data_IF_130067357820
#
_entry.id   IF_130067357820
#
_cell.length_a   1.000
_cell.length_b   1.000
_cell.length_c   1.000
_cell.angle_alpha   90.00
_cell.angle_beta   90.00
_cell.angle_gamma   90.00
#
_symmetry.space_group_name_H-M   'P 1'
#
loop_
_entity.id
_entity.type
_entity.pdbx_description
1 polymer ?
#
# COMPACT_ATOMS: atom_id res chain seq x y z
N UNK A 1 -8.91 41.77 -37.83
CA UNK A 1 -8.13 39.97 -37.35
C UNK A 1 -8.80 38.99 -37.61
N UNK A 2 -8.58 37.96 -38.84
CA UNK A 2 -8.73 36.86 -38.90
C UNK A 2 -8.19 36.10 -38.11
N UNK A 3 -8.79 35.14 -36.97
CA UNK A 3 -8.10 33.82 -36.40
C UNK A 3 -7.72 33.10 -37.21
N UNK A 4 -6.59 32.52 -37.16
CA UNK A 4 -5.88 31.40 -37.89
C UNK A 4 -6.01 29.99 -37.25
N UNK A 5 -7.38 29.76 -37.19
CA UNK A 5 -8.09 28.47 -36.12
C UNK A 5 -7.26 27.69 -37.40
N UNK A 6 -6.64 26.66 -37.32
CA UNK A 6 -5.72 25.65 -38.60
C UNK A 6 -7.18 24.29 -37.95
N UNK A 7 -8.03 23.60 -38.83
CA UNK A 7 -9.02 22.54 -38.33
C UNK A 7 -7.97 21.49 -39.35
N UNK A 8 -7.34 20.63 -39.26
CA UNK A 8 -7.10 19.62 -39.43
C UNK A 8 -7.93 17.94 -39.17
N UNK A 9 -8.28 17.39 -40.22
CA UNK A 9 -8.95 15.87 -39.81
C UNK A 9 -8.01 14.83 -41.09
N UNK A 10 -7.97 13.48 -39.98
CA UNK A 10 -7.28 12.57 -41.02
C UNK A 10 -5.60 12.63 -40.67
N UNK A 11 -4.83 12.20 -39.81
CA UNK A 11 -3.32 11.58 -39.32
C UNK A 11 -2.95 13.25 -39.60
N UNK A 12 -3.15 14.13 -38.31
CA UNK A 12 -2.32 15.08 -37.91
C UNK A 12 -0.93 14.94 -37.11
N UNK A 13 0.01 15.45 -37.65
CA UNK A 13 1.31 15.39 -36.98
C UNK A 13 1.22 16.77 -36.84
N UNK A 14 1.79 17.21 -35.10
CA UNK A 14 2.35 18.25 -34.47
C UNK A 14 3.94 18.53 -34.13
N UNK A 15 4.88 18.59 -34.72
CA UNK A 15 6.33 18.75 -34.35
C UNK A 15 6.38 20.03 -33.75
N UNK A 16 7.45 19.91 -32.25
CA UNK A 16 8.09 20.80 -31.75
C UNK A 16 9.34 20.07 -31.12
N UNK A 17 10.01 20.76 -30.81
CA UNK A 17 11.54 20.58 -30.74
C UNK A 17 11.72 19.34 -29.05
N UNK A 18 10.51 19.42 -28.38
CA UNK A 18 10.35 18.44 -27.22
C UNK A 18 9.42 17.57 -27.13
N UNK A 19 8.64 17.68 -28.08
CA UNK A 19 7.50 16.44 -28.29
C UNK A 19 7.23 16.07 -30.08
N UNK A 20 6.27 15.03 -29.89
CA UNK A 20 5.98 15.18 -31.44
C UNK A 20 3.98 14.86 -30.84
N UNK A 21 3.25 15.53 -31.25
CA UNK A 21 1.84 14.95 -31.54
C UNK A 21 1.24 14.28 -32.37
N UNK A 22 0.34 13.44 -32.59
CA UNK A 22 0.01 12.62 -33.21
C UNK A 22 -1.88 12.73 -32.78
N UNK A 23 -2.50 12.96 -33.99
CA UNK A 23 -4.11 13.24 -33.75
C UNK A 23 -4.51 12.70 -35.12
N UNK A 24 -5.72 12.19 -34.70
CA UNK A 24 -6.73 11.86 -35.53
C UNK A 24 -7.68 13.16 -35.77
N UNK A 25 -7.86 14.09 -35.44
CA UNK A 25 -8.85 15.25 -35.34
C UNK A 25 -7.92 16.54 -34.32
N UNK A 26 -7.23 17.16 -34.68
CA UNK A 26 -7.43 18.30 -33.62
C UNK A 26 -7.40 20.13 -33.92
N UNK A 27 -7.55 20.65 -33.17
CA UNK A 27 -7.71 22.11 -33.45
C UNK A 27 -6.35 23.08 -32.83
N UNK A 28 -5.52 23.60 -33.64
CA UNK A 28 -4.42 23.98 -32.57
C UNK A 28 -4.36 25.86 -33.04
N UNK A 29 -4.45 26.73 -31.92
CA UNK A 29 -4.42 27.75 -31.81
C UNK A 29 -3.12 28.24 -31.90
N UNK A 30 -3.12 29.25 -32.52
CA UNK A 30 -1.16 29.92 -32.85
C UNK A 30 -1.20 31.37 -31.99
N UNK A 31 -2.33 31.87 -31.87
CA UNK A 31 -2.18 32.53 -30.37
C UNK A 31 -1.84 31.99 -28.93
N UNK A 32 -2.78 31.23 -28.89
CA UNK A 32 -2.97 31.03 -27.12
C UNK A 32 -1.85 29.53 -27.04
N UNK A 33 -1.58 29.10 -28.68
CA UNK A 33 -0.32 28.08 -28.40
C UNK A 33 -1.05 26.61 -27.80
N UNK A 34 -2.27 26.41 -27.38
CA UNK A 34 -3.07 24.83 -27.40
C UNK A 34 -3.75 24.64 -28.71
N UNK A 35 -3.30 22.58 -28.15
CA UNK A 35 -3.46 22.26 -28.61
C UNK A 35 -5.11 21.70 -28.20
N UNK A 36 -6.64 21.79 -28.49
CA UNK A 36 -7.63 21.10 -28.40
C UNK A 36 -7.47 19.72 -29.12
N UNK A 37 -7.55 18.61 -28.20
CA UNK A 37 -7.53 16.87 -28.76
C UNK A 37 -9.15 17.22 -29.02
N UNK A 38 -9.61 16.24 -29.88
CA UNK A 38 -10.93 15.92 -30.52
C UNK A 38 -10.97 14.57 -30.72
N UNK A 39 -9.82 13.63 -30.83
CA UNK A 39 -9.88 12.52 -31.31
C UNK A 39 -8.49 11.64 -30.91
N UNK A 40 -8.68 10.54 -30.73
CA UNK A 40 -7.69 9.62 -30.39
C UNK A 40 -6.24 10.25 -30.52
N UNK A 41 -5.61 10.41 -29.94
CA UNK A 41 -4.16 10.86 -29.48
C UNK A 41 -2.90 10.57 -28.89
N UNK A 42 -1.84 10.46 -29.17
CA UNK A 42 -0.57 10.28 -28.95
C UNK A 42 0.36 11.79 -28.95
N UNK A 43 1.02 11.93 -27.38
CA UNK A 43 1.86 12.64 -27.71
C UNK A 43 3.16 12.38 -27.05
N UNK A 44 4.10 11.74 -27.84
CA UNK A 44 5.29 11.93 -27.67
C UNK A 44 6.75 12.56 -27.36
N UNK A 45 7.11 12.42 -26.11
CA UNK A 45 8.29 13.10 -25.50
C UNK A 45 9.56 12.37 -24.88
N UNK A 46 10.67 12.87 -25.19
CA UNK A 46 11.58 12.31 -24.29
C UNK A 46 11.13 11.85 -22.83
N UNK A 47 10.30 12.30 -21.90
CA UNK A 47 10.07 12.07 -20.98
C UNK A 47 9.01 11.13 -20.45
N UNK A 48 8.00 10.85 -21.64
CA UNK A 48 7.09 9.55 -21.80
C UNK A 48 6.11 9.98 -23.16
N UNK A 49 5.25 9.43 -22.32
CA UNK A 49 3.79 9.44 -23.99
C UNK A 49 2.98 9.20 -22.86
N UNK A 50 2.40 9.83 -23.73
CA UNK A 50 0.52 10.46 -23.31
C UNK A 50 -0.30 10.07 -24.14
N UNK A 51 -1.45 9.33 -23.56
CA UNK A 51 -2.49 8.64 -24.63
C UNK A 51 -3.93 9.47 -24.33
N UNK A 52 -4.77 9.86 -24.97
CA UNK A 52 -5.90 10.60 -24.68
C UNK A 52 -6.55 10.87 -26.07
N UNK A 53 -8.10 11.08 -25.98
CA UNK A 53 -8.88 11.61 -26.74
C UNK A 53 -9.54 12.71 -27.04
N UNK A 54 -9.49 13.25 -25.48
CA UNK A 54 -10.15 14.74 -25.69
C UNK A 54 -9.54 15.29 -24.40
N UNK A 55 -9.23 16.75 -24.96
CA UNK A 55 -8.69 17.44 -24.23
C UNK A 55 -7.97 18.42 -24.66
N UNK A 56 -7.33 19.29 -23.90
CA UNK A 56 -5.93 19.98 -24.27
C UNK A 56 -4.75 20.31 -24.13
N UNK A 57 -3.68 20.50 -24.48
CA UNK A 57 -2.16 21.02 -24.42
C UNK A 57 -1.74 22.10 -24.71
N UNK A 58 -1.16 23.12 -23.75
CA UNK A 58 -0.35 23.94 -23.57
C UNK A 58 0.71 23.87 -24.56
N UNK A 59 1.49 24.22 -24.93
CA UNK A 59 2.74 23.73 -25.53
C UNK A 59 3.41 24.73 -25.16
N UNK A 60 3.24 25.94 -24.32
CA UNK A 60 4.27 26.85 -23.84
C UNK A 60 4.08 26.07 -22.43
N UNK A 61 3.19 26.02 -21.95
CA UNK A 61 3.75 25.74 -20.34
C UNK A 61 3.87 24.17 -19.94
N UNK A 62 3.85 22.96 -21.40
CA UNK A 62 3.95 21.80 -20.99
C UNK A 62 2.64 21.47 -20.35
N UNK A 63 1.37 22.00 -20.07
CA UNK A 63 0.17 21.61 -18.88
C UNK A 63 -0.94 20.99 -19.70
N UNK A 64 -1.38 19.68 -19.63
CA UNK A 64 -2.47 19.23 -20.37
C UNK A 64 -3.65 18.95 -19.08
N UNK A 65 -4.95 18.58 -19.73
CA UNK A 65 -6.09 18.35 -19.06
C UNK A 65 -6.13 17.39 -20.37
N UNK A 66 -6.65 16.04 -19.47
CA UNK A 66 -6.98 14.62 -20.44
C UNK A 66 -7.80 14.46 -19.81
N UNK A 67 -8.97 14.05 -20.73
CA UNK A 67 -10.06 13.42 -20.59
C UNK A 67 -10.45 12.07 -21.42
N UNK A 68 -11.42 11.45 -20.61
CA UNK A 68 -11.81 10.41 -21.48
C UNK A 68 -10.79 9.13 -21.26
N UNK A 69 -10.41 8.80 -20.06
CA UNK A 69 -9.59 7.40 -19.39
C UNK A 69 -8.42 7.35 -20.41
N UNK A 70 -7.66 8.88 -19.81
CA UNK A 70 -6.75 8.86 -20.46
C UNK A 70 -5.52 7.85 -19.89
N UNK A 71 -4.05 8.36 -20.32
CA UNK A 71 -2.95 7.62 -19.59
C UNK A 71 -1.53 7.87 -20.20
N UNK A 72 -0.76 8.94 -19.27
CA UNK A 72 0.66 9.25 -18.99
C UNK A 72 1.42 8.09 -18.89
N UNK A 73 2.34 8.03 -19.18
CA UNK A 73 3.66 7.00 -19.60
C UNK A 73 5.19 8.14 -18.65
N UNK A 74 5.51 7.94 -17.58
CA UNK A 74 6.82 8.47 -17.96
C UNK A 74 7.90 7.57 -16.87
N UNK A 75 8.66 6.80 -17.65
CA UNK A 75 9.54 5.91 -17.15
C UNK A 75 8.83 4.49 -17.33
N UNK A 76 9.35 3.94 -15.88
CA UNK A 76 8.73 2.93 -15.38
C UNK A 76 7.74 3.24 -14.61
N UNK A 77 6.99 4.46 -14.91
CA UNK A 77 5.39 4.94 -14.34
C UNK A 77 4.59 4.63 -15.44
N UNK A 78 3.14 4.58 -15.11
CA UNK A 78 2.11 4.99 -15.55
C UNK A 78 0.45 5.30 -14.72
N UNK A 79 0.36 6.39 -15.04
CA UNK A 79 -1.19 7.61 -14.45
C UNK A 79 -2.13 6.95 -15.61
N UNK A 80 -3.06 6.69 -15.03
CA UNK A 80 -4.71 6.68 -15.49
C UNK A 80 -5.19 7.16 -14.85
N UNK A 81 -6.84 7.83 -15.81
CA UNK A 81 -7.75 8.17 -15.30
C UNK A 81 -8.63 9.02 -16.15
N UNK A 82 -10.07 8.71 -15.24
CA UNK A 82 -10.80 9.62 -16.23
C UNK A 82 -10.98 10.95 -16.88
N UNK A 83 -10.26 12.07 -16.15
CA UNK A 83 -9.64 12.97 -16.26
C UNK A 83 -8.32 13.11 -15.60
N UNK A 84 -7.47 13.61 -16.28
CA UNK A 84 -6.09 14.03 -15.81
C UNK A 84 -5.79 15.53 -16.17
N UNK A 85 -5.12 16.01 -15.01
CA UNK A 85 -4.17 17.35 -15.13
C UNK A 85 -2.56 16.59 -14.99
N UNK A 86 -1.90 16.99 -16.00
CA UNK A 86 -0.56 16.87 -15.79
C UNK A 86 0.38 17.89 -16.12
N UNK A 87 1.15 18.32 -15.59
CA UNK A 87 2.43 19.07 -15.86
C UNK A 87 3.39 18.21 -16.13
N UNK A 88 3.80 18.52 -17.59
CA UNK A 88 4.93 17.23 -17.81
C UNK A 88 6.07 17.85 -17.06
N UNK A 89 6.55 19.56 -17.06
CA UNK A 89 7.79 19.89 -16.58
C UNK A 89 8.22 19.72 -15.03
N UNK A 90 7.07 19.01 -14.20
CA UNK A 90 7.20 18.90 -12.98
C UNK A 90 6.97 17.38 -12.59
N UNK A 91 6.47 16.72 -13.48
CA UNK A 91 6.05 15.10 -13.54
C UNK A 91 4.89 15.14 -12.64
N UNK A 92 4.27 16.38 -12.06
CA UNK A 92 2.91 16.31 -11.73
C UNK A 92 1.77 15.77 -12.58
N UNK A 93 1.12 14.64 -11.58
CA UNK A 93 -0.37 15.01 -12.52
C UNK A 93 -1.15 14.50 -10.86
N UNK A 94 -2.58 15.70 -11.26
CA UNK A 94 -3.59 15.49 -10.99
C UNK A 94 -5.40 14.45 -11.56
N UNK A 95 -5.33 13.49 -10.65
CA UNK A 95 -6.42 12.38 -11.21
C UNK A 95 -8.06 12.61 -10.64
N UNK A 96 -9.17 12.60 -11.49
CA UNK A 96 -9.97 12.53 -11.17
C UNK A 96 -11.16 11.13 -11.69
N UNK A 97 -11.39 10.17 -11.21
CA UNK A 97 -12.16 9.24 -11.44
C UNK A 97 -11.08 7.82 -11.79
N UNK A 98 -11.04 7.01 -11.15
CA UNK A 98 -10.72 5.69 -11.51
C UNK A 98 -9.16 5.96 -11.41
N UNK A 99 -8.70 6.73 -10.73
CA UNK A 99 -7.31 6.57 -10.56
C UNK A 99 -6.41 5.23 -10.46
N UNK A 100 -5.31 5.60 -11.09
CA UNK A 100 -4.16 4.60 -10.99
C UNK A 100 -3.19 4.52 -11.56
N UNK A 101 -2.11 4.75 -10.47
CA UNK A 101 -0.55 5.00 -10.52
C UNK A 101 -0.34 3.29 -10.49
N UNK A 102 0.79 3.21 -12.20
CA UNK A 102 1.34 1.92 -11.75
C UNK A 102 2.64 2.06 -11.82
N UNK A 103 3.53 1.25 -11.02
CA UNK A 103 5.29 1.16 -11.38
C UNK A 103 5.50 0.09 -11.22
N UNK A 104 5.97 -0.31 -12.51
CA UNK A 104 6.48 -1.45 -13.15
C UNK A 104 7.58 -1.65 -13.00
N UNK A 105 8.44 -1.09 -12.15
CA UNK A 105 10.11 -1.39 -11.49
C UNK A 105 9.58 -1.66 -10.31
N UNK A 106 8.64 -1.28 -9.27
CA UNK A 106 8.80 -2.04 -8.26
C UNK A 106 7.61 -2.71 -8.27
N UNK A 107 6.89 -3.47 -8.83
CA UNK A 107 5.64 -4.11 -9.08
C UNK A 107 4.38 -3.73 -7.74
N UNK A 108 3.91 -2.15 -7.93
CA UNK A 108 3.06 -1.72 -7.14
C UNK A 108 1.98 -0.76 -7.92
N UNK A 109 0.94 -0.86 -7.78
CA UNK A 109 -0.43 -0.32 -8.01
C UNK A 109 -0.96 0.51 -6.88
N UNK A 110 -1.22 1.85 -7.34
CA UNK A 110 -1.82 2.73 -6.69
C UNK A 110 -3.19 2.94 -6.90
N UNK A 111 -4.27 2.91 -6.38
CA UNK A 111 -5.83 3.06 -7.02
C UNK A 111 -6.77 4.46 -5.98
N UNK A 112 -7.44 4.89 -6.58
CA UNK A 112 -8.73 5.00 -5.89
C UNK A 112 -9.36 6.10 -6.61
N UNK A 113 -11.10 6.55 -6.44
CA UNK A 113 -11.41 7.61 -6.95
C UNK A 113 -10.70 9.29 -7.65
N UNK A 114 -10.26 9.77 -6.35
CA UNK A 114 -9.18 10.45 -6.58
C UNK A 114 -7.46 10.22 -6.03
N UNK A 115 -6.72 11.05 -6.97
CA UNK A 115 -5.58 10.73 -6.61
C UNK A 115 -4.62 11.89 -7.01
N UNK A 116 -3.10 12.20 -6.40
CA UNK A 116 -2.06 12.88 -7.06
C UNK A 116 -0.83 12.42 -6.89
N UNK A 117 -0.10 12.49 -7.92
CA UNK A 117 1.48 12.25 -8.24
C UNK A 117 2.25 13.32 -8.68
N UNK A 118 3.14 12.73 -7.65
CA UNK A 118 4.88 14.26 -8.38
C UNK A 118 5.86 13.41 -8.38
N UNK A 119 5.93 13.36 -9.40
CA UNK A 119 7.61 12.95 -9.79
C UNK A 119 8.59 13.49 -9.43
N UNK A 120 8.99 14.93 -8.93
CA UNK A 120 10.07 15.18 -8.23
C UNK A 120 10.41 14.93 -7.01
N UNK A 121 9.22 14.89 -6.59
CA UNK A 121 8.93 14.88 -4.92
C UNK A 121 8.74 13.33 -4.65
N UNK A 122 8.41 12.33 -5.35
CA UNK A 122 7.95 11.38 -5.10
C UNK A 122 6.56 10.82 -3.86
N UNK A 123 6.34 12.19 -4.20
CA UNK A 123 4.83 11.60 -3.43
C UNK A 123 3.47 11.30 -4.36
N UNK A 124 2.73 10.39 -3.38
CA UNK A 124 1.39 10.09 -4.53
C UNK A 124 0.60 9.72 -2.94
N UNK A 125 -0.89 9.96 -3.43
CA UNK A 125 -1.89 9.91 -2.94
C UNK A 125 -2.86 9.41 -3.46
N UNK A 126 -3.68 8.84 -2.55
CA UNK A 126 -5.14 8.47 -3.50
C UNK A 126 -6.14 8.10 -2.28
N UNK A 127 -7.20 8.69 -2.68
CA UNK A 127 -8.47 8.54 -1.27
C UNK A 127 -9.90 8.39 -2.07
N UNK A 128 -10.67 8.16 -1.42
CA UNK A 128 -12.25 7.49 -2.02
C UNK A 128 -12.42 6.31 -2.10
N UNK A 129 -12.19 5.17 -1.41
CA UNK A 129 -11.45 3.75 -1.44
C UNK A 129 -9.98 3.13 -1.79
N UNK A 130 -9.60 4.17 -1.73
CA UNK A 130 -8.09 3.77 -2.07
C UNK A 130 -7.70 2.14 -1.48
N UNK A 131 -6.92 1.49 -2.88
CA UNK A 131 -6.13 0.91 -2.60
C UNK A 131 -4.51 0.71 -2.99
N UNK A 132 -3.76 0.13 -2.53
CA UNK A 132 -2.61 -0.47 -3.07
C UNK A 132 -2.28 -2.22 -3.07
N UNK A 133 -1.59 -2.25 -4.30
CA UNK A 133 -1.09 -3.56 -4.76
C UNK A 133 0.12 -3.63 -4.65
N UNK A 134 0.68 -4.62 -3.94
CA UNK A 134 2.18 -5.18 -4.23
C UNK A 134 1.85 -6.31 -4.49
N UNK A 135 3.00 -6.84 -5.89
CA UNK A 135 3.25 -8.22 -6.25
C UNK A 135 4.33 -8.94 -6.61
N UNK A 136 5.86 -8.46 -6.14
CA UNK A 136 6.78 -8.72 -5.87
C UNK A 136 7.14 -9.90 -5.72
N UNK A 137 6.69 -10.59 -4.62
CA UNK A 137 7.27 -11.54 -4.11
C UNK A 137 6.35 -12.97 -4.46
N UNK A 138 5.42 -12.94 -5.06
CA UNK A 138 4.62 -14.19 -5.68
C UNK A 138 3.01 -14.34 -4.95
N UNK A 139 3.14 -13.37 -3.91
CA UNK A 139 1.68 -13.48 -3.48
C UNK A 139 1.79 -11.65 -3.41
N UNK A 140 0.12 -11.48 -4.01
CA UNK A 140 0.11 -10.01 -4.06
C UNK A 140 -0.62 -9.64 -2.35
N UNK A 141 0.01 -8.67 -1.91
CA UNK A 141 -0.16 -7.51 -0.92
C UNK A 141 -1.54 -7.04 -1.37
N UNK A 142 -3.12 -6.85 -0.71
CA UNK A 142 -4.11 -6.30 -0.95
C UNK A 142 -3.96 -5.19 0.41
N UNK A 143 -3.54 -3.89 0.20
CA UNK A 143 -4.07 -2.99 1.23
C UNK A 143 -5.19 -2.08 1.00
N UNK A 144 -6.22 -2.00 1.48
CA UNK A 144 -7.40 -1.09 1.87
C UNK A 144 -7.53 -0.03 2.77
N UNK A 145 -7.73 1.19 2.39
CA UNK A 145 -8.06 2.51 3.40
C UNK A 145 -8.64 3.47 2.56
N UNK A 146 -9.43 4.61 3.12
CA UNK A 146 -10.06 5.72 2.58
C UNK A 146 -9.21 6.15 1.87
N UNK A 147 -7.89 7.11 2.46
CA UNK A 147 -7.25 7.34 1.86
C UNK A 147 -5.57 6.47 2.12
N UNK A 148 -4.70 6.57 1.17
CA UNK A 148 -3.60 5.70 0.88
C UNK A 148 -2.14 7.02 0.71
N UNK A 149 -1.45 7.11 1.54
CA UNK A 149 -0.02 7.93 1.27
C UNK A 149 1.27 7.21 1.09
N UNK A 150 1.82 7.85 -0.07
CA UNK A 150 3.26 6.78 -0.44
C UNK A 150 4.16 8.08 -0.67
N UNK A 151 5.48 7.77 -0.11
CA UNK A 151 6.31 8.61 -0.08
C UNK A 151 7.98 8.46 -0.06
N UNK A 152 8.34 8.98 -1.44
CA UNK A 152 9.88 8.47 -1.55
C UNK A 152 10.49 9.82 -0.83
N UNK A 153 11.45 9.49 0.20
CA UNK A 153 12.58 10.27 0.99
C UNK A 153 13.90 10.04 0.51
N UNK A 154 14.47 10.91 -0.14
CA UNK A 154 15.88 11.07 -1.04
C UNK A 154 16.43 10.10 -1.78
N UNK A 155 15.16 9.37 -2.77
CA UNK A 155 15.17 7.78 -3.48
C UNK A 155 16.02 7.04 -2.38
N UNK A 156 15.85 7.27 -1.18
CA UNK A 156 16.33 5.82 -0.93
C UNK A 156 15.26 4.87 -0.29
N UNK A 157 14.40 5.27 0.55
CA UNK A 157 13.45 4.90 1.50
C UNK A 157 11.76 5.30 0.62
N UNK A 158 11.34 4.38 1.64
CA UNK A 158 9.54 4.65 1.23
C UNK A 158 8.89 4.43 2.60
N UNK A 159 7.98 5.73 2.63
CA UNK A 159 7.16 5.55 3.57
C UNK A 159 5.47 5.35 3.22
N UNK A 160 4.79 4.78 3.67
CA UNK A 160 3.45 4.24 3.49
C UNK A 160 2.70 4.61 4.45
N UNK A 161 1.76 5.31 3.98
CA UNK A 161 0.51 5.64 5.05
C UNK A 161 -0.74 5.50 4.67
N UNK A 162 -1.67 4.70 6.06
CA UNK A 162 -2.96 4.37 5.13
C UNK A 162 -3.57 5.10 6.14
N UNK A 163 -4.99 5.86 6.36
CA UNK A 163 -6.04 6.43 7.12
C UNK A 163 -7.13 5.95 7.03
N UNK A 164 -7.42 5.73 7.68
CA UNK A 164 -9.25 5.41 8.14
C UNK A 164 -9.46 4.25 7.59
N UNK A 165 -10.10 2.98 8.68
CA UNK A 165 -10.61 1.39 8.35
C UNK A 165 -9.36 0.98 7.23
N UNK A 166 -8.76 0.70 7.49
CA UNK A 166 -7.18 0.08 7.34
C UNK A 166 -7.53 -1.49 7.08
N UNK A 167 -7.55 -1.82 5.82
CA UNK A 167 -7.98 -3.61 6.12
C UNK A 167 -6.61 -4.26 4.96
N UNK A 168 -6.01 -5.16 6.01
CA UNK A 168 -4.61 -5.57 4.39
C UNK A 168 -5.06 -7.28 4.34
N UNK A 169 -4.42 -8.29 3.31
CA UNK A 169 -4.76 -9.54 3.10
C UNK A 169 -3.38 -9.74 2.33
N UNK A 170 -2.92 -10.66 2.98
CA UNK A 170 -1.69 -11.59 1.96
C UNK A 170 -2.01 -13.00 2.48
N UNK A 171 -2.00 -13.75 1.84
CA UNK A 171 -2.32 -15.21 2.42
C UNK A 171 -1.87 -15.90 3.55
N UNK A 172 -0.60 -15.12 3.58
CA UNK A 172 -0.06 -15.93 5.30
C UNK A 172 -0.48 -15.21 6.33
N UNK A 173 -1.45 -13.60 5.77
CA UNK A 173 -1.31 -12.99 7.31
C UNK A 173 -2.33 -11.48 6.91
N UNK A 174 -3.53 -11.34 7.58
CA UNK A 174 -4.33 -10.57 7.44
C UNK A 174 -4.34 -9.70 8.69
N UNK A 175 -4.81 -7.97 8.32
CA UNK A 175 -5.18 -7.79 9.31
C UNK A 175 -6.10 -6.18 8.95
N UNK A 176 -6.49 -5.89 10.41
CA UNK A 176 -7.30 -4.47 10.44
C UNK A 176 -7.03 -3.46 11.73
N UNK A 177 -7.15 -2.30 10.68
CA UNK A 177 -6.83 -1.04 12.27
C UNK A 177 -7.52 0.28 11.53
N UNK A 178 -7.13 1.42 12.71
CA UNK A 178 -7.96 2.57 12.21
C UNK A 178 -6.91 3.34 11.03
N UNK A 179 -5.58 2.97 11.65
CA UNK A 179 -4.24 3.57 10.62
C UNK A 179 -3.14 2.63 10.35
N UNK A 180 -2.20 2.77 9.32
CA UNK A 180 -1.28 2.35 9.53
C UNK A 180 -0.11 3.24 8.91
N UNK A 181 1.14 2.54 9.45
CA UNK A 181 2.99 3.41 8.96
C UNK A 181 3.19 2.31 8.27
N UNK A 182 4.00 2.04 7.42
CA UNK A 182 4.92 1.52 7.06
C UNK A 182 6.52 1.93 6.43
N UNK A 183 7.19 2.17 7.32
CA UNK A 183 8.38 2.76 6.83
C UNK A 183 9.58 1.52 6.17
N UNK A 184 10.24 1.47 4.77
CA UNK A 184 10.90 0.49 4.61
C UNK A 184 12.37 1.02 5.01
N UNK A 185 12.77 2.02 5.57
CA UNK A 185 13.81 2.18 6.15
C UNK A 185 14.61 0.78 7.06
N UNK A 186 13.25 1.46 7.98
CA UNK A 186 13.74 0.69 9.58
C UNK A 186 12.53 -0.66 9.10
N UNK A 187 12.29 -1.01 8.28
CA UNK A 187 11.08 -2.25 7.95
C UNK A 187 10.43 -2.18 9.37
N UNK A 188 9.56 -1.75 9.58
CA UNK A 188 8.52 -1.40 11.07
C UNK A 188 7.33 -0.95 10.29
N UNK A 189 6.35 -2.08 10.29
CA UNK A 189 4.95 -1.82 9.88
C UNK A 189 4.23 -1.34 11.36
N UNK A 190 3.38 -0.16 11.56
CA UNK A 190 2.82 0.35 13.11
C UNK A 190 1.58 0.10 12.37
N UNK A 191 0.63 -0.68 13.25
CA UNK A 191 -1.04 -0.80 12.69
C UNK A 191 -1.86 0.19 14.42
N UNK A 192 -2.28 1.30 14.39
CA UNK A 192 -2.36 1.92 15.28
C UNK A 192 -4.24 1.82 15.58
N UNK A 193 -4.35 1.91 16.97
CA UNK A 193 -6.03 1.97 17.23
C UNK A 193 -7.04 0.82 16.78
N UNK A 194 -6.79 -0.14 18.03
CA UNK A 194 -7.49 -0.87 18.22
C UNK A 194 -7.25 -2.36 17.04
N UNK A 195 -6.14 -2.35 16.75
CA UNK A 195 -5.17 -2.90 15.59
C UNK A 195 -6.07 -4.65 15.50
N UNK A 196 -6.46 -5.38 14.60
CA UNK A 196 -6.58 -7.12 14.83
C UNK A 196 -5.80 -7.48 13.79
N UNK A 197 -4.53 -8.58 14.33
CA UNK A 197 -4.10 -9.44 13.45
C UNK A 197 -4.18 -10.72 13.36
N UNK A 198 -4.38 -11.26 12.30
CA UNK A 198 -4.49 -12.61 12.04
C UNK A 198 -3.77 -13.46 10.76
N UNK A 199 -3.24 -14.50 11.30
CA UNK A 199 -2.49 -15.58 10.30
C UNK A 199 -3.70 -17.06 10.43
N UNK A 200 -2.88 -17.46 9.87
CA UNK A 200 -3.74 -19.06 10.00
C UNK A 200 -4.00 -19.65 11.41
N UNK A 201 -3.13 -19.15 12.55
CA UNK A 201 -3.71 -20.10 14.00
C UNK A 201 -3.92 -19.45 15.06
N UNK A 202 -2.97 -17.80 15.01
CA UNK A 202 -3.03 -16.81 15.30
C UNK A 202 -3.83 -15.50 15.71
N UNK A 203 -4.20 -14.89 16.41
CA UNK A 203 -4.99 -13.80 16.79
C UNK A 203 -4.12 -12.53 17.59
N UNK A 204 -4.10 -11.98 17.26
CA UNK A 204 -3.36 -10.82 18.10
C UNK A 204 -4.41 -9.42 18.05
N UNK A 205 -4.57 -8.73 19.12
CA UNK A 205 -4.89 -7.52 19.56
C UNK A 205 -4.41 -6.92 20.57
N UNK A 206 -4.55 -5.50 20.29
CA UNK A 206 -3.97 -4.27 21.48
C UNK A 206 -4.54 -3.25 21.06
N UNK A 207 -3.68 -2.20 21.83
CA UNK A 207 -3.84 -0.52 21.21
C UNK A 207 -2.97 -0.51 20.02
N UNK A 208 -1.69 -0.74 20.06
CA UNK A 208 -0.69 -0.55 18.56
C UNK A 208 -0.29 -1.93 18.97
N UNK A 209 0.25 -2.48 17.52
CA UNK A 209 0.99 -3.66 16.80
C UNK A 209 2.04 -3.05 16.31
N UNK A 210 3.20 -2.82 16.59
CA UNK A 210 4.60 -3.23 16.00
C UNK A 210 4.81 -4.56 15.17
N UNK A 211 5.10 -4.14 13.77
CA UNK A 211 5.97 -5.62 13.28
C UNK A 211 7.20 -5.11 12.75
N UNK A 212 8.29 -5.76 13.44
CA UNK A 212 9.63 -5.63 12.81
C UNK A 212 9.97 -6.87 12.03
N UNK A 213 10.71 -6.39 11.08
CA UNK A 213 10.64 -7.29 9.74
C UNK A 213 12.44 -7.10 9.16
N UNK A 214 12.64 -8.07 8.56
CA UNK A 214 14.56 -8.23 8.86
C UNK A 214 14.35 -8.78 7.13
N UNK A 215 15.28 -8.16 5.91
CA UNK A 215 14.95 -8.57 5.06
C UNK A 215 13.69 -9.14 4.10
N UNK A 216 13.03 -10.15 4.15
CA UNK A 216 11.80 -10.72 3.66
C UNK A 216 10.75 -11.49 4.63
N UNK A 217 11.43 -11.72 6.21
CA UNK A 217 10.37 -12.24 7.25
C UNK A 217 10.72 -11.12 8.43
N UNK A 218 9.60 -11.99 9.31
CA UNK A 218 9.21 -11.53 10.61
C UNK A 218 10.34 -11.62 11.80
N UNK A 219 10.78 -10.40 12.26
CA UNK A 219 11.84 -10.54 13.55
C UNK A 219 11.22 -10.87 14.43
N UNK A 220 10.59 -9.99 15.17
CA UNK A 220 9.72 -10.18 16.16
C UNK A 220 7.99 -8.99 16.07
N UNK A 221 7.14 -9.59 16.49
CA UNK A 221 6.07 -8.71 16.86
C UNK A 221 6.08 -7.99 18.46
N UNK A 222 5.58 -6.16 18.12
CA UNK A 222 5.59 -6.00 19.47
C UNK A 222 3.97 -5.37 19.53
N UNK A 223 3.30 -6.12 20.58
CA UNK A 223 1.38 -5.85 20.24
C UNK A 223 2.05 -4.99 22.04
N UNK A 224 1.62 -3.92 21.82
CA UNK A 224 1.73 -2.20 23.30
C UNK A 224 0.33 -2.29 23.24
N UNK A 225 0.66 -2.12 24.63
CA UNK A 225 -1.08 -1.55 25.39
C UNK A 225 -1.89 -2.42 25.64
N UNK A 226 -2.88 -3.02 26.46
CA UNK A 226 -4.10 -4.09 26.39
C UNK A 226 -3.35 -5.33 25.54
N UNK A 227 -2.48 -5.72 25.26
CA UNK A 227 -2.12 -6.92 24.51
C UNK A 227 -2.62 -8.38 24.87
N UNK A 228 -3.30 -8.87 23.86
CA UNK A 228 -3.92 -10.15 23.81
C UNK A 228 -3.61 -10.82 22.29
N UNK A 229 -3.50 -11.96 22.72
CA UNK A 229 -3.06 -13.28 21.65
C UNK A 229 -3.72 -14.21 21.83
N UNK A 230 -4.67 -15.03 20.96
CA UNK A 230 -4.89 -16.15 21.06
C UNK A 230 -4.60 -17.44 19.73
N UNK A 231 -4.66 -17.98 20.32
CA UNK A 231 -4.20 -19.33 19.19
C UNK A 231 -5.65 -20.80 19.17
N UNK A 232 -5.74 -20.88 17.72
CA UNK A 232 -7.11 -21.97 17.77
C UNK A 232 -6.21 -23.29 18.24
N UNK A 233 -6.86 -24.12 18.88
CA UNK A 233 -6.47 -25.47 19.50
C UNK A 233 -7.30 -26.61 18.74
N UNK A 234 -8.72 -26.23 18.69
CA UNK A 234 -10.06 -26.53 18.07
C UNK A 234 -11.41 -25.90 17.84
N UNK A 235 -12.14 -26.31 16.96
CA UNK A 235 -13.24 -25.66 17.40
C UNK A 235 -14.02 -25.06 18.58
N UNK A 236 -13.56 -25.51 19.75
CA UNK A 236 -14.10 -24.87 21.14
C UNK A 236 -13.39 -24.12 22.01
N UNK A 237 -11.62 -24.81 21.54
CA UNK A 237 -11.01 -23.85 22.27
C UNK A 237 -9.38 -23.33 21.99
N UNK A 238 -9.23 -22.62 22.92
CA UNK A 238 -8.07 -21.12 22.26
C UNK A 238 -7.29 -21.50 23.85
N UNK A 239 -5.52 -21.18 23.17
CA UNK A 239 -4.77 -20.82 23.91
C UNK A 239 -4.38 -19.16 24.05
N UNK A 240 -4.78 -18.69 24.79
CA UNK A 240 -4.50 -17.23 25.37
C UNK A 240 -3.61 -16.40 26.42
N UNK A 241 -3.41 -15.49 25.68
CA UNK A 241 -2.12 -14.79 26.48
C UNK A 241 -2.68 -13.43 26.24
N UNK A 242 -2.42 -12.69 27.98
CA UNK A 242 -2.66 -11.10 28.04
C UNK A 242 -1.58 -10.87 28.79
N UNK A 243 -1.82 -9.33 28.54
CA UNK A 243 -0.85 -8.61 29.09
C UNK A 243 -0.71 -7.28 28.86
N UNK A 244 0.20 -6.25 29.35
CA UNK A 244 -0.04 -5.02 29.05
C UNK A 244 0.57 -5.08 27.38
N UNK A 245 2.44 -5.85 27.69
CA UNK A 245 2.73 -5.82 26.44
C UNK A 245 3.10 -7.25 26.18
N UNK A 246 2.90 -7.52 24.80
CA UNK A 246 3.21 -9.03 24.49
C UNK A 246 4.56 -9.01 22.93
N UNK A 247 5.76 -9.56 23.44
CA UNK A 247 6.50 -9.73 22.04
C UNK A 247 6.52 -11.67 22.12
N UNK A 248 6.33 -10.97 20.62
CA UNK A 248 6.59 -12.98 19.75
C UNK A 248 7.54 -12.32 19.05
N UNK A 249 8.31 -13.58 19.39
CA UNK A 249 10.00 -13.59 18.45
C UNK A 249 9.60 -14.96 17.71
N UNK A 250 10.49 -14.56 15.90
CA UNK A 250 10.14 -15.65 15.50
C UNK A 250 11.40 -16.19 14.52
N UNK A 251 11.31 -17.12 14.15
CA UNK A 251 13.02 -18.24 13.34
C UNK A 251 12.27 -18.30 11.97
N UNK A 252 12.51 -17.79 11.38
CA UNK A 252 11.83 -17.67 9.61
C UNK A 252 9.94 -17.43 9.96
N UNK A 253 9.19 -18.34 9.90
CA UNK A 253 8.11 -17.97 9.92
C UNK A 253 6.97 -18.61 11.13
N UNK A 254 8.12 -19.47 11.66
CA UNK A 254 7.59 -20.06 12.99
C UNK A 254 7.86 -19.23 14.35
N UNK A 255 6.77 -18.82 15.01
CA UNK A 255 7.08 -18.30 16.39
C UNK A 255 8.25 -18.96 17.09
N UNK A 256 9.20 -18.60 18.02
CA UNK A 256 10.33 -19.36 18.49
C UNK A 256 9.97 -19.45 20.38
N UNK A 257 9.65 -17.59 20.87
CA UNK A 257 9.39 -16.95 22.01
C UNK A 257 8.53 -16.24 22.15
N UNK A 258 8.22 -15.85 23.21
CA UNK A 258 6.61 -15.27 23.55
C UNK A 258 7.20 -14.68 25.08
N UNK A 259 7.22 -13.20 25.04
CA UNK A 259 7.57 -12.58 26.47
C UNK A 259 6.02 -12.17 26.76
N UNK A 260 5.48 -12.16 28.02
CA UNK A 260 4.18 -11.08 27.99
C UNK A 260 4.57 -10.77 29.23
N UNK A 261 4.64 -9.53 29.40
CA UNK A 261 5.19 -8.52 30.61
C UNK A 261 3.54 -7.21 31.04
N UNK A 262 3.49 -7.61 32.59
CA UNK A 262 2.17 -6.47 33.59
C UNK A 262 1.64 -7.26 32.96
N UNK A 263 0.99 -7.89 34.55
CA UNK A 263 -0.37 -8.19 34.83
C UNK A 263 -0.72 -9.68 33.64
N UNK A 264 0.69 -10.75 33.15
CA UNK A 264 0.46 -11.22 32.41
C UNK A 264 -0.19 -12.64 32.56
N UNK A 265 -1.28 -12.99 32.35
CA UNK A 265 -2.28 -14.15 32.16
C UNK A 265 -2.11 -14.50 31.15
N UNK A 266 -2.47 -15.93 31.38
CA UNK A 266 -2.07 -17.01 30.38
C UNK A 266 -3.30 -17.93 30.10
N UNK A 267 -4.36 -18.79 29.81
CA UNK A 267 -5.05 -20.31 29.33
C UNK A 267 -4.51 -20.52 28.38
N UNK A 268 -4.21 -22.36 28.58
CA UNK A 268 -3.33 -23.18 28.08
C UNK A 268 -4.16 -24.46 27.83
N UNK A 269 -4.34 -25.27 26.91
CA UNK A 269 -5.08 -26.63 27.00
C UNK A 269 -3.57 -27.43 26.06
N UNK A 270 -2.93 -28.14 27.17
CA UNK A 270 -2.04 -29.36 27.28
C UNK A 270 -2.80 -30.13 25.91
N UNK A 271 -2.34 -31.34 25.06
CA UNK A 271 -2.75 -32.02 23.93
C UNK A 271 -1.77 -33.11 24.53
N UNK A 272 -2.20 -34.58 24.80
CA UNK A 272 -1.46 -35.68 24.83
C UNK A 272 -0.93 -35.95 23.22
N UNK A 273 -0.19 -37.19 23.12
CA UNK A 273 0.56 -37.52 21.96
C UNK A 273 -1.07 -37.70 20.42
N UNK A 274 -2.05 -38.13 21.21
CA UNK A 274 -2.87 -38.59 20.40
C UNK A 274 -4.09 -37.47 20.07
N UNK A 275 -3.64 -36.04 20.99
CA UNK A 275 -4.50 -34.91 20.41
C UNK A 275 -5.36 -34.75 21.58
N UNK A 276 -5.67 -35.57 22.56
CA UNK A 276 -6.65 -35.50 23.46
C UNK A 276 -6.36 -34.53 24.12
N UNK A 277 -7.28 -33.68 24.56
CA UNK A 277 -6.80 -32.66 26.00
C UNK A 277 -6.70 -33.21 27.07
N UNK A 278 -6.12 -32.91 27.89
CA UNK A 278 -5.28 -33.58 29.73
C UNK A 278 -6.22 -32.49 30.40
N UNK A 279 -6.57 -31.10 29.78
CA UNK A 279 -7.22 -30.44 31.21
C UNK A 279 -7.04 -29.02 30.38
N UNK A 280 -7.13 -27.87 31.72
CA UNK A 280 -6.81 -26.60 31.25
C UNK A 280 -5.93 -26.01 32.13
N UNK A 281 -4.75 -25.13 32.38
CA UNK A 281 -3.94 -24.60 32.78
C UNK A 281 -3.83 -22.88 32.55
N UNK A 282 -4.71 -22.36 33.60
CA UNK A 282 -4.32 -21.01 33.93
C UNK A 282 -3.23 -20.54 34.74
N UNK A 283 -3.17 -19.61 34.45
CA UNK A 283 -2.21 -18.89 34.98
C UNK A 283 -1.73 -17.50 34.90
N UNK A 284 -1.57 -16.95 36.02
CA UNK A 284 -1.68 -15.16 36.39
C UNK A 284 -0.17 -14.50 37.43
N UNK A 285 0.64 -13.61 36.65
CA UNK A 285 1.95 -13.63 37.54
C UNK A 285 2.21 -12.32 36.57
N UNK A 286 3.45 -11.32 37.05
CA UNK A 286 4.01 -10.63 36.58
C UNK A 286 4.56 -10.29 35.23
N UNK A 287 4.96 -11.36 35.18
CA UNK A 287 5.89 -11.56 33.90
C UNK A 287 5.97 -13.08 33.52
N UNK A 288 5.92 -13.38 31.71
CA UNK A 288 5.32 -14.63 31.24
C UNK A 288 6.73 -14.94 30.09
N UNK A 289 7.20 -15.69 29.80
CA UNK A 289 8.02 -16.49 28.77
C UNK A 289 7.99 -17.32 28.62
N UNK A 290 7.28 -18.06 27.31
CA UNK A 290 6.91 -18.92 26.86
C UNK A 290 8.18 -19.03 25.51
N UNK A 291 9.14 -20.52 25.29
CA UNK A 291 10.17 -20.89 24.60
C UNK A 291 8.54 -22.14 23.54
N UNK A 292 8.70 -21.95 22.43
CA UNK A 292 8.12 -22.66 21.78
C UNK A 292 8.81 -23.47 20.71
N UNK A 293 8.89 -24.71 20.60
CA UNK A 293 9.56 -25.70 19.55
C UNK A 293 8.35 -26.74 18.55
N UNK A 294 8.30 -26.42 17.98
CA UNK A 294 8.18 -27.15 16.79
C UNK A 294 6.47 -27.09 16.94
N UNK A 295 6.31 -26.13 17.02
CA UNK A 295 4.98 -25.52 17.27
C UNK A 295 3.95 -26.06 18.39
N UNK A 296 4.64 -26.50 19.76
CA UNK A 296 4.37 -26.56 20.76
C UNK A 296 5.09 -25.96 22.37
N UNK A 297 4.48 -25.96 23.66
CA UNK A 297 5.44 -25.51 24.12
C UNK A 297 6.56 -26.46 24.46
N UNK A 298 7.19 -25.68 24.51
CA UNK A 298 9.31 -26.48 24.87
C UNK A 298 9.27 -26.07 26.87
N UNK A 299 9.12 -24.94 26.99
CA UNK A 299 9.48 -24.23 28.18
C UNK A 299 8.47 -23.01 28.55
N UNK A 300 8.27 -22.96 30.00
CA UNK A 300 7.45 -21.68 30.40
C UNK A 300 8.30 -20.92 31.68
N UNK A 301 8.63 -19.85 32.01
CA UNK A 301 9.06 -19.36 33.05
C UNK A 301 7.87 -18.07 33.18
N UNK A 302 7.84 -18.34 34.38
CA UNK A 302 6.91 -17.55 35.59
C UNK A 302 7.87 -16.60 36.48
N UNK A 303 7.31 -15.33 36.63
CA UNK A 303 8.31 -14.73 37.73
C UNK A 303 7.13 -12.79 38.11
#
# INVERSE_FOLDING_TARGET
>A
RRQRQMCIRDSVQVENPDFTLYSDTLHYDTESKVATILGPSVIVSDSGTIHTSRGWYDTVNNTSLLLDQSQVESGEKILIGDSIFYNRDTGMGEVYGNMSLIDTAQHVTLQGEYGYYNEQTGYAFATDSARFLEYSQGDTLFLHADTLQMVTVDSVYREIKAYYGVRFYRIDMQGVCDSMQFNTRDSVLYMYTEPVLWNEQYQLYGDTIAIYMNDSTIEYAHVIQFAFAAQHVDSSYYNQLKGNDLKAYFEGQAVHQIDVAGNAESIFYPLEKDGAKVGMNETKSGFLTIWVKDNKLDKLKIW
#
